data_IF_102858382728
#
_entry.id   IF_102858382728
#
_cell.length_a   1.000
_cell.length_b   1.000
_cell.length_c   1.000
_cell.angle_alpha   90.00
_cell.angle_beta   90.00
_cell.angle_gamma   90.00
#
_symmetry.space_group_name_H-M   'P 1'
#
loop_
_entity.id
_entity.type
_entity.pdbx_description
1 polymer ?
2 non-polymer ?
3 non-polymer ?
4 water ?
#
# COMPACT_ATOMS: atom_id res chain seq x y z
N UNK A 7 -0.61 14.68 -11.18
CA UNK A 7 -1.56 15.33 -10.29
C UNK A 7 -2.98 15.14 -10.84
N UNK A 8 -3.79 14.37 -10.11
CA UNK A 8 -5.17 14.10 -10.52
C UNK A 8 -6.06 14.18 -9.28
N UNK A 9 -7.06 15.04 -9.32
CA UNK A 9 -7.94 15.22 -8.18
C UNK A 9 -8.97 14.10 -8.10
N UNK A 10 -9.38 13.77 -6.89
CA UNK A 10 -10.41 12.76 -6.68
C UNK A 10 -11.79 13.37 -6.88
N UNK A 11 -12.73 12.53 -7.31
CA UNK A 11 -14.09 12.98 -7.57
C UNK A 11 -14.83 13.40 -6.30
N UNK A 12 -14.28 13.09 -5.12
CA UNK A 12 -15.01 13.33 -3.88
C UNK A 12 -14.94 14.76 -3.39
N UNK A 13 -13.94 15.53 -3.82
CA UNK A 13 -13.85 16.93 -3.44
C UNK A 13 -12.49 17.36 -2.92
N UNK A 14 -12.47 18.38 -2.06
CA UNK A 14 -11.20 18.92 -1.57
C UNK A 14 -10.61 18.05 -0.46
N UNK A 15 -11.45 17.54 0.43
CA UNK A 15 -11.01 16.67 1.51
C UNK A 15 -11.95 15.47 1.60
N UNK A 16 -11.49 14.44 2.31
CA UNK A 16 -12.28 13.22 2.44
C UNK A 16 -13.64 13.54 3.03
N UNK A 17 -14.68 12.89 2.49
CA UNK A 17 -16.03 13.08 3.01
C UNK A 17 -16.16 12.51 4.42
N UNK A 18 -15.23 11.66 4.85
CA UNK A 18 -15.29 11.07 6.18
C UNK A 18 -14.90 12.05 7.29
N UNK A 19 -14.22 13.14 6.96
CA UNK A 19 -13.77 14.08 7.98
C UNK A 19 -14.91 15.02 8.36
N UNK A 20 -15.18 15.12 9.65
CA UNK A 20 -16.24 15.98 10.16
C UNK A 20 -15.78 17.44 10.20
N UNK A 21 -14.49 17.67 10.43
CA UNK A 21 -13.94 19.02 10.55
C UNK A 21 -13.05 19.34 9.36
N UNK A 22 -12.70 20.62 9.24
CA UNK A 22 -11.82 21.06 8.17
C UNK A 22 -10.45 20.42 8.32
N UNK A 23 -9.92 19.89 7.22
CA UNK A 23 -8.64 19.21 7.21
C UNK A 23 -7.51 20.22 7.03
N UNK A 24 -6.53 20.17 7.93
CA UNK A 24 -5.35 21.02 7.85
C UNK A 24 -4.14 20.14 7.54
N UNK A 25 -3.73 20.03 6.26
CA UNK A 25 -2.69 19.06 5.92
C UNK A 25 -1.35 19.32 6.61
N UNK A 26 -1.07 20.56 6.99
CA UNK A 26 0.20 20.86 7.64
C UNK A 26 0.24 20.56 9.12
N UNK A 27 -0.91 20.43 9.77
CA UNK A 27 -0.97 20.26 11.21
C UNK A 27 -1.71 19.02 11.67
N UNK A 28 -2.40 18.31 10.78
CA UNK A 28 -3.23 17.18 11.17
C UNK A 28 -2.55 15.86 10.82
N UNK A 29 -2.87 14.83 11.60
CA UNK A 29 -2.55 13.47 11.19
C UNK A 29 -3.28 13.16 9.88
N UNK A 30 -2.70 12.28 9.07
CA UNK A 30 -3.23 12.05 7.73
C UNK A 30 -2.91 10.64 7.29
N UNK A 31 -3.61 10.19 6.26
CA UNK A 31 -3.46 8.84 5.72
C UNK A 31 -3.10 8.89 4.24
N UNK A 32 -2.38 7.87 3.79
CA UNK A 32 -1.97 7.74 2.40
C UNK A 32 -2.23 6.31 1.96
N UNK A 33 -2.94 6.15 0.85
CA UNK A 33 -3.20 4.85 0.25
C UNK A 33 -2.27 4.69 -0.95
N UNK A 34 -1.49 3.61 -0.95
CA UNK A 34 -0.54 3.33 -2.03
C UNK A 34 -1.05 2.12 -2.81
N UNK A 35 -1.30 2.31 -4.10
CA UNK A 35 -1.83 1.26 -4.97
C UNK A 35 -0.78 0.88 -6.01
N UNK A 36 -0.53 -0.43 -6.11
CA UNK A 36 0.36 -0.96 -7.13
C UNK A 36 -0.45 -1.69 -8.19
N UNK A 37 -0.25 -1.27 -9.43
CA UNK A 37 -1.03 -1.75 -10.57
C UNK A 37 -0.10 -2.43 -11.56
N UNK A 38 -0.63 -3.45 -12.24
CA UNK A 38 0.03 -4.07 -13.39
C UNK A 38 -0.62 -3.47 -14.64
N UNK A 39 0.06 -2.50 -15.26
CA UNK A 39 -0.48 -1.74 -16.36
C UNK A 39 -0.21 -2.38 -17.73
N UNK A 40 0.15 -3.66 -17.74
CA UNK A 40 0.45 -4.42 -18.97
C UNK A 40 0.12 -3.70 -20.28
N UNK A 49 -10.58 -0.95 -16.04
CA UNK A 49 -9.29 -0.65 -15.41
C UNK A 49 -8.66 -1.92 -14.84
N UNK A 50 -7.41 -1.80 -14.42
CA UNK A 50 -6.69 -2.93 -13.84
C UNK A 50 -7.05 -3.10 -12.38
N UNK A 51 -6.94 -4.34 -11.90
CA UNK A 51 -7.09 -4.61 -10.48
C UNK A 51 -5.86 -4.10 -9.74
N UNK A 52 -6.05 -3.76 -8.47
CA UNK A 52 -4.94 -3.28 -7.65
C UNK A 52 -4.33 -4.48 -6.92
N UNK A 53 -3.06 -4.78 -7.23
CA UNK A 53 -2.39 -5.94 -6.67
C UNK A 53 -1.63 -5.61 -5.39
N UNK A 54 -1.15 -4.38 -5.24
CA UNK A 54 -0.58 -3.90 -3.99
C UNK A 54 -1.50 -2.81 -3.44
N UNK A 55 -1.83 -2.93 -2.15
CA UNK A 55 -2.83 -2.07 -1.51
C UNK A 55 -2.36 -1.80 -0.08
N UNK A 56 -1.55 -0.76 0.09
CA UNK A 56 -0.95 -0.44 1.38
C UNK A 56 -1.48 0.90 1.86
N UNK A 57 -2.07 0.91 3.05
CA UNK A 57 -2.54 2.12 3.70
C UNK A 57 -1.59 2.50 4.82
N UNK A 58 -1.11 3.73 4.80
CA UNK A 58 -0.21 4.25 5.83
C UNK A 58 -0.90 5.40 6.54
N UNK A 59 -0.97 5.32 7.86
CA UNK A 59 -1.55 6.38 8.67
C UNK A 59 -0.45 7.03 9.50
N UNK A 60 -0.36 8.35 9.43
CA UNK A 60 0.70 9.12 10.06
C UNK A 60 0.14 9.90 11.24
N UNK A 61 0.67 9.63 12.43
CA UNK A 61 0.32 10.39 13.62
C UNK A 61 1.30 11.56 13.72
N UNK A 62 0.82 12.77 13.43
CA UNK A 62 1.72 13.91 13.33
C UNK A 62 2.31 14.26 14.69
N UNK A 63 1.47 14.30 15.73
CA UNK A 63 1.96 14.68 17.05
C UNK A 63 3.02 13.70 17.55
N UNK A 64 2.76 12.41 17.41
CA UNK A 64 3.67 11.39 17.91
C UNK A 64 4.78 11.04 16.93
N UNK A 65 4.72 11.56 15.70
CA UNK A 65 5.72 11.24 14.67
C UNK A 65 5.85 9.74 14.48
N UNK A 66 4.72 9.08 14.24
CA UNK A 66 4.70 7.64 14.02
C UNK A 66 3.87 7.32 12.79
N UNK A 67 4.17 6.18 12.18
CA UNK A 67 3.42 5.69 11.04
C UNK A 67 3.02 4.24 11.30
N UNK A 68 1.82 3.88 10.86
CA UNK A 68 1.35 2.50 10.89
C UNK A 68 0.99 2.08 9.48
N UNK A 69 1.55 0.95 9.06
CA UNK A 69 1.31 0.41 7.72
C UNK A 69 0.34 -0.76 7.81
N UNK A 70 -0.55 -0.83 6.83
CA UNK A 70 -1.56 -1.89 6.75
C UNK A 70 -1.66 -2.34 5.30
N UNK A 71 -1.53 -3.64 5.06
CA UNK A 71 -1.76 -4.21 3.75
C UNK A 71 -3.18 -4.76 3.71
N UNK A 72 -3.98 -4.26 2.79
CA UNK A 72 -5.35 -4.75 2.62
C UNK A 72 -5.27 -5.99 1.75
N UNK A 73 -5.64 -7.17 2.24
CA UNK A 73 -5.57 -8.37 1.41
C UNK A 73 -6.32 -8.17 0.10
N UNK A 74 -5.66 -8.51 -1.01
CA UNK A 74 -6.27 -8.26 -2.32
C UNK A 74 -7.60 -8.98 -2.46
N UNK A 75 -7.77 -10.13 -1.80
CA UNK A 75 -8.99 -10.91 -1.89
C UNK A 75 -9.93 -10.67 -0.71
N UNK A 76 -9.68 -9.64 0.10
CA UNK A 76 -10.54 -9.34 1.23
C UNK A 76 -11.98 -9.21 0.78
N UNK A 77 -12.88 -9.91 1.49
CA UNK A 77 -14.30 -9.94 1.16
C UNK A 77 -14.95 -8.69 1.74
N UNK A 78 -15.21 -7.70 0.89
CA UNK A 78 -15.68 -6.39 1.34
C UNK A 78 -16.77 -5.89 0.41
N UNK A 79 -17.55 -4.92 0.91
CA UNK A 79 -18.54 -4.26 0.07
C UNK A 79 -17.84 -3.27 -0.84
N UNK A 80 -18.01 -3.43 -2.14
CA UNK A 80 -17.60 -2.44 -3.12
C UNK A 80 -18.83 -1.59 -3.45
N UNK A 81 -18.87 -0.32 -3.07
CA UNK A 81 -20.08 0.49 -3.32
C UNK A 81 -20.52 0.40 -4.77
N UNK A 82 -21.79 0.02 -4.97
CA UNK A 82 -22.35 -0.12 -6.30
C UNK A 82 -22.15 -1.46 -6.94
N UNK A 83 -21.48 -2.40 -6.25
CA UNK A 83 -21.16 -3.69 -6.83
C UNK A 83 -21.32 -4.85 -5.86
N UNK A 84 -21.68 -4.59 -4.61
CA UNK A 84 -21.89 -5.65 -3.65
C UNK A 84 -20.59 -6.21 -3.09
N UNK A 85 -20.74 -7.27 -2.31
CA UNK A 85 -19.58 -7.94 -1.71
C UNK A 85 -18.75 -8.61 -2.79
N UNK A 86 -17.42 -8.45 -2.69
CA UNK A 86 -16.52 -8.90 -3.74
C UNK A 86 -15.10 -8.77 -3.21
N UNK A 87 -14.13 -9.22 -4.02
CA UNK A 87 -12.72 -9.08 -3.67
C UNK A 87 -12.33 -7.60 -3.70
N UNK A 88 -11.60 -7.16 -2.67
CA UNK A 88 -11.16 -5.77 -2.62
C UNK A 88 -10.46 -5.35 -3.90
N UNK A 89 -9.64 -6.24 -4.47
CA UNK A 89 -8.83 -5.88 -5.63
C UNK A 89 -9.68 -5.43 -6.81
N UNK A 90 -10.94 -5.87 -6.89
CA UNK A 90 -11.79 -5.52 -8.02
C UNK A 90 -12.30 -4.09 -7.99
N UNK A 91 -12.22 -3.41 -6.83
CA UNK A 91 -12.72 -2.04 -6.76
C UNK A 91 -12.02 -1.16 -7.79
N UNK A 92 -10.70 -1.27 -7.88
CA UNK A 92 -9.95 -0.47 -8.84
C UNK A 92 -10.30 -0.85 -10.28
N UNK A 93 -10.68 -2.11 -10.51
CA UNK A 93 -11.06 -2.53 -11.85
C UNK A 93 -12.43 -1.99 -12.23
N UNK A 94 -13.35 -1.91 -11.26
CA UNK A 94 -14.70 -1.43 -11.56
C UNK A 94 -14.77 0.10 -11.64
N UNK A 95 -13.98 0.81 -10.85
CA UNK A 95 -14.10 2.26 -10.80
C UNK A 95 -12.82 3.01 -10.50
N UNK A 96 -11.67 2.39 -10.77
CA UNK A 96 -10.41 3.10 -10.62
C UNK A 96 -10.14 3.55 -9.20
N UNK A 97 -9.28 4.56 -9.10
CA UNK A 97 -8.80 5.02 -7.79
C UNK A 97 -9.95 5.57 -6.96
N UNK A 98 -10.91 6.25 -7.60
CA UNK A 98 -12.03 6.81 -6.86
C UNK A 98 -12.77 5.72 -6.08
N UNK A 99 -13.05 4.60 -6.73
CA UNK A 99 -13.84 3.55 -6.09
C UNK A 99 -13.01 2.76 -5.07
N UNK A 100 -11.71 2.57 -5.34
CA UNK A 100 -10.85 1.98 -4.32
C UNK A 100 -10.86 2.82 -3.05
N UNK A 101 -10.72 4.14 -3.21
CA UNK A 101 -10.73 5.02 -2.04
C UNK A 101 -12.06 4.88 -1.30
N UNK A 102 -13.18 4.90 -2.03
CA UNK A 102 -14.48 4.75 -1.39
C UNK A 102 -14.57 3.42 -0.65
N UNK A 103 -14.05 2.35 -1.24
CA UNK A 103 -14.10 1.03 -0.60
C UNK A 103 -13.29 1.00 0.68
N UNK A 104 -12.09 1.62 0.67
CA UNK A 104 -11.27 1.66 1.87
C UNK A 104 -11.97 2.48 2.96
N UNK A 105 -12.49 3.65 2.60
CA UNK A 105 -13.14 4.49 3.60
C UNK A 105 -14.34 3.80 4.22
N UNK A 106 -15.07 3.00 3.44
CA UNK A 106 -16.20 2.26 4.01
C UNK A 106 -15.72 1.11 4.89
N UNK A 107 -14.69 0.39 4.43
CA UNK A 107 -14.21 -0.78 5.14
C UNK A 107 -13.65 -0.40 6.52
N UNK A 108 -12.88 0.68 6.57
CA UNK A 108 -12.16 1.06 7.79
C UNK A 108 -12.78 2.25 8.53
N UNK A 109 -13.77 2.91 7.94
CA UNK A 109 -14.44 4.04 8.58
C UNK A 109 -13.41 5.10 8.98
N UNK A 110 -12.52 5.42 8.06
CA UNK A 110 -11.53 6.48 8.24
C UNK A 110 -11.40 7.25 6.93
N UNK A 111 -10.85 8.46 7.00
CA UNK A 111 -10.54 9.19 5.76
C UNK A 111 -9.30 8.64 5.09
N UNK A 112 -9.34 8.58 3.77
CA UNK A 112 -8.15 8.39 2.94
C UNK A 112 -7.82 9.75 2.36
N UNK A 113 -6.79 10.39 2.89
CA UNK A 113 -6.49 11.78 2.53
C UNK A 113 -5.77 11.84 1.19
N UNK A 114 -4.75 11.00 0.99
CA UNK A 114 -3.97 11.00 -0.23
C UNK A 114 -3.91 9.58 -0.78
N UNK A 115 -3.81 9.49 -2.11
CA UNK A 115 -3.65 8.21 -2.78
C UNK A 115 -2.56 8.35 -3.83
N UNK A 116 -1.74 7.30 -3.96
CA UNK A 116 -0.67 7.25 -4.95
C UNK A 116 -0.82 5.95 -5.72
N UNK A 117 -0.86 6.04 -7.04
CA UNK A 117 -0.99 4.88 -7.92
C UNK A 117 0.27 4.72 -8.75
N UNK A 118 0.86 3.52 -8.71
CA UNK A 118 2.12 3.24 -9.38
C UNK A 118 2.00 2.00 -10.26
N UNK A 119 2.66 2.04 -11.40
CA UNK A 119 2.86 0.86 -12.23
C UNK A 119 4.26 0.30 -11.96
N UNK A 120 4.62 -0.76 -12.69
CA UNK A 120 5.93 -1.37 -12.49
C UNK A 120 7.05 -0.37 -12.76
N UNK A 121 6.91 0.42 -13.83
CA UNK A 121 8.01 1.28 -14.27
C UNK A 121 8.33 2.36 -13.23
N UNK A 122 7.30 3.01 -12.67
CA UNK A 122 7.55 4.02 -11.64
C UNK A 122 8.28 3.40 -10.45
N UNK A 123 7.89 2.20 -10.05
CA UNK A 123 8.54 1.55 -8.90
C UNK A 123 10.01 1.28 -9.19
N UNK A 124 10.31 0.67 -10.33
CA UNK A 124 11.70 0.38 -10.69
C UNK A 124 12.52 1.66 -10.75
N UNK A 125 11.99 2.70 -11.40
CA UNK A 125 12.74 3.94 -11.55
C UNK A 125 13.01 4.59 -10.19
N UNK A 126 12.04 4.53 -9.28
CA UNK A 126 12.24 5.11 -7.95
C UNK A 126 13.35 4.37 -7.22
N UNK A 127 13.31 3.04 -7.24
CA UNK A 127 14.33 2.26 -6.55
C UNK A 127 15.71 2.53 -7.13
N UNK A 128 15.81 2.55 -8.45
CA UNK A 128 17.11 2.78 -9.08
C UNK A 128 17.60 4.20 -8.86
N UNK A 129 16.70 5.18 -8.84
CA UNK A 129 17.11 6.55 -8.57
C UNK A 129 17.67 6.69 -7.16
N UNK A 130 17.20 5.86 -6.24
CA UNK A 130 17.75 5.83 -4.88
C UNK A 130 19.00 4.97 -4.76
N UNK A 131 19.54 4.48 -5.89
CA UNK A 131 20.70 3.61 -5.89
C UNK A 131 20.40 2.28 -5.19
N UNK A 132 19.17 1.80 -5.36
CA UNK A 132 18.74 0.55 -4.78
C UNK A 132 18.19 0.71 -3.38
N UNK A 133 17.56 -0.36 -2.88
CA UNK A 133 17.02 -0.37 -1.54
C UNK A 133 17.55 -1.58 -0.80
N UNK A 134 17.72 -1.43 0.50
CA UNK A 134 18.32 -2.44 1.35
C UNK A 134 17.24 -3.40 1.84
N UNK A 135 17.47 -4.69 1.61
CA UNK A 135 16.57 -5.75 2.06
C UNK A 135 17.42 -6.87 2.64
N UNK A 136 16.99 -7.40 3.77
CA UNK A 136 17.64 -8.56 4.38
C UNK A 136 16.83 -9.79 4.00
N UNK A 137 17.31 -10.52 3.01
CA UNK A 137 16.66 -11.74 2.54
C UNK A 137 17.04 -12.89 3.47
N UNK A 138 16.06 -13.75 3.78
CA UNK A 138 16.26 -14.78 4.78
C UNK A 138 15.75 -16.16 4.40
N UNK A 139 14.95 -16.30 3.35
CA UNK A 139 14.26 -17.55 3.04
C UNK A 139 14.78 -18.14 1.74
N UNK A 140 15.32 -19.35 1.81
CA UNK A 140 15.67 -20.07 0.59
C UNK A 140 14.45 -20.28 -0.28
N UNK A 141 13.29 -20.57 0.33
CA UNK A 141 12.09 -20.82 -0.45
C UNK A 141 11.70 -19.58 -1.26
N UNK A 142 11.85 -18.39 -0.67
CA UNK A 142 11.54 -17.16 -1.38
C UNK A 142 12.54 -16.95 -2.53
N UNK A 143 13.83 -17.14 -2.25
CA UNK A 143 14.83 -17.04 -3.31
C UNK A 143 14.47 -17.97 -4.46
N UNK A 144 14.06 -19.20 -4.13
CA UNK A 144 13.78 -20.18 -5.17
C UNK A 144 12.55 -19.78 -5.99
N UNK A 145 11.50 -19.32 -5.34
CA UNK A 145 10.29 -18.98 -6.07
C UNK A 145 10.50 -17.77 -6.97
N UNK A 146 11.30 -16.80 -6.52
CA UNK A 146 11.62 -15.65 -7.35
C UNK A 146 12.41 -16.09 -8.57
N UNK A 147 13.37 -17.01 -8.38
CA UNK A 147 14.07 -17.60 -9.51
C UNK A 147 13.09 -18.17 -10.51
N UNK A 148 12.10 -18.93 -10.03
CA UNK A 148 11.08 -19.50 -10.90
C UNK A 148 10.27 -18.41 -11.59
N UNK A 149 9.82 -17.41 -10.83
CA UNK A 149 9.03 -16.33 -11.40
C UNK A 149 9.74 -15.67 -12.57
N UNK A 150 11.04 -15.45 -12.43
CA UNK A 150 11.80 -14.63 -13.37
C UNK A 150 12.65 -15.47 -14.32
N UNK A 151 12.45 -16.78 -14.37
CA UNK A 151 13.24 -17.64 -15.24
C UNK A 151 14.73 -17.44 -14.99
N UNK A 152 15.08 -17.26 -13.72
CA UNK A 152 16.47 -17.12 -13.30
C UNK A 152 17.09 -15.76 -13.51
N UNK A 153 16.33 -14.77 -13.96
CA UNK A 153 16.89 -13.44 -14.18
C UNK A 153 17.17 -12.72 -12.88
N UNK A 154 16.40 -13.02 -11.83
CA UNK A 154 16.59 -12.41 -10.52
C UNK A 154 17.00 -13.51 -9.56
N UNK A 155 18.21 -13.41 -9.03
CA UNK A 155 18.76 -14.36 -8.07
C UNK A 155 19.16 -13.57 -6.84
N UNK A 156 18.34 -13.63 -5.80
CA UNK A 156 18.66 -12.96 -4.55
C UNK A 156 19.56 -13.83 -3.68
N UNK A 157 20.24 -13.17 -2.74
CA UNK A 157 21.13 -13.83 -1.80
C UNK A 157 20.63 -13.59 -0.38
N UNK A 158 20.78 -14.59 0.48
CA UNK A 158 20.52 -14.38 1.89
C UNK A 158 21.46 -13.32 2.44
N UNK A 159 21.00 -12.59 3.44
CA UNK A 159 21.76 -11.53 4.05
C UNK A 159 21.24 -10.16 3.64
N UNK A 160 21.96 -9.14 4.10
CA UNK A 160 21.58 -7.75 3.86
C UNK A 160 22.28 -7.25 2.60
N UNK A 161 21.48 -6.93 1.58
CA UNK A 161 22.01 -6.52 0.29
C UNK A 161 21.16 -5.38 -0.25
N UNK A 162 21.76 -4.61 -1.16
CA UNK A 162 21.06 -3.52 -1.83
C UNK A 162 20.50 -4.05 -3.15
N UNK A 163 19.18 -4.00 -3.30
CA UNK A 163 18.50 -4.53 -4.46
C UNK A 163 18.20 -3.41 -5.45
N UNK A 164 18.38 -3.70 -6.74
CA UNK A 164 18.01 -2.75 -7.77
C UNK A 164 16.51 -2.87 -8.07
N UNK A 165 16.05 -2.06 -9.03
CA UNK A 165 14.61 -2.00 -9.30
C UNK A 165 14.03 -3.34 -9.73
N UNK A 166 14.72 -4.03 -10.64
CA UNK A 166 14.22 -5.32 -11.13
C UNK A 166 14.15 -6.33 -10.00
N UNK A 167 15.18 -6.38 -9.16
CA UNK A 167 15.21 -7.32 -8.04
C UNK A 167 14.12 -7.00 -7.04
N UNK A 168 14.00 -5.72 -6.66
CA UNK A 168 12.98 -5.33 -5.70
C UNK A 168 11.58 -5.59 -6.23
N UNK A 169 11.37 -5.33 -7.53
CA UNK A 169 10.04 -5.56 -8.11
C UNK A 169 9.66 -7.04 -8.06
N UNK A 170 10.59 -7.93 -8.41
CA UNK A 170 10.30 -9.36 -8.32
C UNK A 170 10.03 -9.78 -6.88
N UNK A 171 10.72 -9.15 -5.92
CA UNK A 171 10.53 -9.47 -4.52
C UNK A 171 9.13 -9.13 -4.03
N UNK A 172 8.59 -7.99 -4.47
CA UNK A 172 7.26 -7.57 -4.00
C UNK A 172 6.13 -8.16 -4.82
N UNK A 173 6.44 -8.91 -5.89
CA UNK A 173 5.42 -9.55 -6.70
C UNK A 173 5.22 -11.02 -6.36
N UNK A 174 6.26 -11.72 -5.91
CA UNK A 174 6.18 -13.17 -5.78
C UNK A 174 5.09 -13.56 -4.79
N UNK A 175 4.39 -14.64 -5.11
CA UNK A 175 3.29 -15.15 -4.28
C UNK A 175 3.14 -16.63 -4.53
N UNK A 176 3.08 -17.42 -3.45
CA UNK A 176 3.04 -18.88 -3.59
C UNK A 176 1.69 -19.35 -4.09
N UNK A 177 0.61 -18.94 -3.43
CA UNK A 177 -0.73 -19.40 -3.79
C UNK A 177 -1.75 -18.28 -3.61
N UNK A 178 -2.94 -18.59 -3.08
CA UNK A 178 -3.98 -17.58 -2.94
C UNK A 178 -3.57 -16.49 -1.95
N UNK A 179 -3.23 -16.89 -0.73
CA UNK A 179 -2.93 -15.95 0.33
C UNK A 179 -1.85 -14.96 -0.08
N UNK A 180 -2.18 -13.67 -0.04
CA UNK A 180 -1.20 -12.61 -0.24
C UNK A 180 -0.72 -12.02 1.09
N UNK A 181 -0.83 -12.79 2.17
CA UNK A 181 -0.34 -12.36 3.48
C UNK A 181 1.14 -12.02 3.42
N UNK A 182 1.97 -12.99 3.02
CA UNK A 182 3.41 -12.77 2.99
C UNK A 182 3.79 -11.70 1.97
N UNK A 183 3.09 -11.66 0.83
CA UNK A 183 3.41 -10.66 -0.18
C UNK A 183 3.17 -9.26 0.35
N UNK A 184 2.05 -9.05 1.05
CA UNK A 184 1.80 -7.74 1.64
C UNK A 184 2.90 -7.34 2.61
N UNK A 185 3.42 -8.31 3.36
CA UNK A 185 4.51 -8.01 4.29
C UNK A 185 5.79 -7.64 3.54
N UNK A 186 6.06 -8.31 2.41
CA UNK A 186 7.21 -7.94 1.61
C UNK A 186 7.05 -6.53 1.02
N UNK A 187 5.82 -6.16 0.66
CA UNK A 187 5.58 -4.82 0.13
C UNK A 187 5.80 -3.75 1.20
N UNK A 188 5.31 -3.98 2.42
CA UNK A 188 5.53 -3.02 3.49
C UNK A 188 7.00 -2.95 3.89
N UNK A 189 7.69 -4.09 3.82
CA UNK A 189 9.14 -4.14 4.05
C UNK A 189 9.87 -3.23 3.06
N UNK A 190 9.60 -3.41 1.76
CA UNK A 190 10.29 -2.63 0.74
C UNK A 190 9.87 -1.17 0.81
N UNK A 191 8.59 -0.90 1.06
CA UNK A 191 8.14 0.48 1.19
C UNK A 191 8.92 1.20 2.26
N UNK A 192 9.09 0.58 3.43
CA UNK A 192 9.83 1.22 4.51
C UNK A 192 11.31 1.34 4.17
N UNK A 193 11.84 0.40 3.38
CA UNK A 193 13.23 0.50 2.93
C UNK A 193 13.40 1.67 1.96
N UNK A 194 12.40 1.91 1.11
CA UNK A 194 12.45 3.07 0.21
C UNK A 194 12.54 4.36 1.01
N UNK A 195 11.76 4.46 2.09
CA UNK A 195 11.80 5.65 2.93
C UNK A 195 13.17 5.79 3.57
N UNK A 196 13.70 4.70 4.12
CA UNK A 196 15.02 4.74 4.73
C UNK A 196 16.06 5.26 3.76
N UNK A 197 16.03 4.77 2.52
CA UNK A 197 17.06 5.16 1.56
C UNK A 197 16.89 6.61 1.13
N UNK A 198 15.66 7.12 1.14
CA UNK A 198 15.41 8.50 0.74
C UNK A 198 15.88 9.50 1.79
N UNK A 199 16.07 9.06 3.04
CA UNK A 199 16.48 9.97 4.10
C UNK A 199 17.75 10.73 3.73
N UNK A 200 18.64 10.11 2.96
CA UNK A 200 19.90 10.74 2.59
C UNK A 200 19.67 11.85 1.56
N UNK A 212 10.23 14.72 -10.69
CA UNK A 212 10.63 14.56 -12.09
C UNK A 212 10.65 13.09 -12.48
N UNK A 213 11.31 12.27 -11.66
CA UNK A 213 11.50 10.86 -12.00
C UNK A 213 10.18 10.16 -12.26
N UNK A 214 9.10 10.62 -11.62
CA UNK A 214 7.80 9.97 -11.75
C UNK A 214 7.42 9.81 -13.22
N UNK A 215 7.49 10.90 -13.98
CA UNK A 215 7.01 10.87 -15.36
C UNK A 215 5.51 10.69 -15.39
N UNK A 216 5.04 9.90 -16.35
CA UNK A 216 3.62 9.59 -16.49
C UNK A 216 3.29 8.21 -15.92
N UNK A 217 4.01 7.78 -14.89
CA UNK A 217 3.81 6.46 -14.30
C UNK A 217 3.39 6.50 -12.85
N UNK A 218 3.41 7.66 -12.20
CA UNK A 218 2.89 7.83 -10.85
C UNK A 218 1.75 8.84 -10.89
N UNK A 219 0.59 8.43 -10.36
CA UNK A 219 -0.56 9.29 -10.22
C UNK A 219 -0.85 9.49 -8.74
N UNK A 220 -0.96 10.75 -8.32
CA UNK A 220 -1.31 11.05 -6.94
C UNK A 220 -2.23 12.26 -6.91
N UNK A 221 -3.07 12.32 -5.87
CA UNK A 221 -4.08 13.37 -5.74
C UNK A 221 -3.57 14.58 -4.98
N UNK A 222 -2.26 14.83 -4.98
CA UNK A 222 -1.71 16.05 -4.44
C UNK A 222 -0.53 16.47 -5.31
N UNK A 223 -0.22 17.77 -5.26
CA UNK A 223 0.81 18.33 -6.11
C UNK A 223 2.18 17.81 -5.69
N UNK A 224 3.10 17.80 -6.67
CA UNK A 224 4.50 17.49 -6.35
C UNK A 224 5.02 18.41 -5.26
N UNK A 225 4.63 19.69 -5.29
CA UNK A 225 5.08 20.64 -4.29
C UNK A 225 4.60 20.22 -2.90
N UNK A 226 3.32 19.88 -2.77
CA UNK A 226 2.81 19.44 -1.47
C UNK A 226 3.44 18.12 -1.05
N UNK A 227 3.63 17.20 -2.00
CA UNK A 227 4.27 15.93 -1.68
C UNK A 227 5.65 16.16 -1.07
N UNK A 228 6.41 17.13 -1.60
CA UNK A 228 7.73 17.43 -1.06
C UNK A 228 7.64 18.06 0.32
N UNK A 229 6.62 18.87 0.56
CA UNK A 229 6.46 19.48 1.88
C UNK A 229 6.30 18.47 2.99
N UNK A 230 5.73 17.30 2.68
CA UNK A 230 5.58 16.24 3.67
C UNK A 230 6.84 15.41 3.84
N UNK A 231 7.79 15.50 2.90
CA UNK A 231 8.96 14.65 2.93
C UNK A 231 9.76 14.75 4.23
N UNK A 232 10.02 15.96 4.78
CA UNK A 232 10.78 16.00 6.05
C UNK A 232 10.09 15.26 7.18
N UNK A 233 8.77 15.37 7.29
CA UNK A 233 8.05 14.66 8.34
C UNK A 233 8.13 13.15 8.13
N UNK A 234 7.90 12.69 6.90
CA UNK A 234 7.84 11.26 6.63
C UNK A 234 9.19 10.60 6.87
N UNK A 235 10.28 11.32 6.65
CA UNK A 235 11.62 10.75 6.74
C UNK A 235 12.28 11.02 8.09
N UNK A 236 11.53 11.47 9.08
CA UNK A 236 12.06 11.68 10.42
C UNK A 236 11.10 11.13 11.47
N UNK A 237 10.47 10.00 11.16
CA UNK A 237 9.54 9.38 12.09
C UNK A 237 10.29 8.74 13.25
N UNK A 238 9.67 8.80 14.43
CA UNK A 238 10.23 8.14 15.60
C UNK A 238 10.03 6.63 15.57
N UNK A 239 9.00 6.15 14.86
CA UNK A 239 8.70 4.73 14.86
C UNK A 239 7.82 4.41 13.66
N UNK A 240 8.01 3.20 13.13
CA UNK A 240 7.17 2.64 12.07
C UNK A 240 6.68 1.28 12.56
N UNK A 241 5.39 1.04 12.37
CA UNK A 241 4.79 -0.22 12.81
C UNK A 241 3.87 -0.75 11.71
N UNK A 242 3.63 -2.06 11.78
CA UNK A 242 2.71 -2.74 10.88
C UNK A 242 1.56 -3.33 11.68
N UNK A 243 0.38 -3.36 11.07
CA UNK A 243 -0.78 -4.00 11.67
C UNK A 243 -1.41 -4.90 10.60
N UNK A 244 -2.28 -5.80 11.06
CA UNK A 244 -2.80 -6.88 10.24
C UNK A 244 -4.32 -6.96 10.32
N UNK A 245 -4.94 -7.26 9.19
CA UNK A 245 -6.33 -7.67 9.14
C UNK A 245 -6.33 -9.18 8.99
N UNK A 246 -6.62 -9.89 10.07
CA UNK A 246 -6.66 -11.34 10.06
C UNK A 246 -8.00 -11.83 9.51
N UNK A 247 -8.08 -13.14 9.28
CA UNK A 247 -9.31 -13.70 8.75
C UNK A 247 -9.10 -15.15 8.35
N UNK A 248 -10.00 -15.63 7.50
CA UNK A 248 -9.96 -17.02 7.06
C UNK A 248 -10.44 -17.14 5.63
N UNK A 249 -10.09 -18.24 5.01
CA UNK A 249 -10.42 -18.47 3.61
C UNK A 249 -11.92 -18.74 3.47
N UNK A 250 -12.52 -18.12 2.46
CA UNK A 250 -13.94 -18.25 2.17
C UNK A 250 -14.07 -18.55 0.68
N UNK A 251 -14.52 -19.77 0.35
CA UNK A 251 -14.49 -20.28 -1.01
C UNK A 251 -15.87 -20.81 -1.37
N UNK A 252 -16.86 -19.92 -1.52
CA UNK A 252 -18.24 -20.40 -1.69
C UNK A 252 -18.50 -21.18 -2.97
N UNK A 253 -17.72 -20.97 -4.02
CA UNK A 253 -17.91 -21.72 -5.26
C UNK A 253 -16.60 -21.77 -6.04
N UNK A 254 -15.53 -22.16 -5.36
CA UNK A 254 -14.21 -22.18 -5.96
C UNK A 254 -13.56 -20.82 -6.10
N UNK A 255 -14.34 -19.75 -6.09
CA UNK A 255 -13.78 -18.40 -6.11
C UNK A 255 -13.28 -18.06 -4.71
N UNK A 256 -12.02 -17.66 -4.62
CA UNK A 256 -11.36 -17.47 -3.33
C UNK A 256 -11.60 -16.06 -2.80
N UNK A 257 -12.09 -15.97 -1.57
CA UNK A 257 -12.17 -14.72 -0.83
C UNK A 257 -11.47 -14.91 0.50
N UNK A 258 -11.08 -13.78 1.09
CA UNK A 258 -10.51 -13.75 2.44
C UNK A 258 -11.50 -13.00 3.32
N UNK A 259 -12.24 -13.74 4.14
CA UNK A 259 -13.18 -13.13 5.06
C UNK A 259 -12.45 -12.57 6.27
N UNK A 260 -12.73 -11.32 6.60
CA UNK A 260 -12.00 -10.65 7.67
C UNK A 260 -12.57 -11.00 9.03
N UNK A 261 -11.67 -11.26 9.98
CA UNK A 261 -12.08 -11.40 11.37
C UNK A 261 -12.64 -10.07 11.85
N UNK A 262 -13.92 -10.09 12.23
CA UNK A 262 -14.62 -8.83 12.52
C UNK A 262 -14.13 -8.20 13.81
N UNK A 263 -13.68 -9.00 14.77
CA UNK A 263 -13.17 -8.43 16.01
C UNK A 263 -11.83 -7.73 15.79
N UNK A 264 -10.96 -8.34 14.98
CA UNK A 264 -9.69 -7.69 14.65
C UNK A 264 -9.93 -6.45 13.78
N UNK A 265 -10.89 -6.52 12.86
CA UNK A 265 -11.20 -5.37 12.03
C UNK A 265 -11.64 -4.19 12.88
N UNK A 266 -12.55 -4.44 13.83
CA UNK A 266 -12.99 -3.37 14.71
C UNK A 266 -11.84 -2.83 15.55
N UNK A 267 -10.90 -3.68 15.93
CA UNK A 267 -9.72 -3.23 16.65
C UNK A 267 -8.87 -2.30 15.77
N UNK A 268 -8.60 -2.72 14.54
CA UNK A 268 -7.79 -1.91 13.63
C UNK A 268 -8.47 -0.57 13.36
N UNK A 269 -9.80 -0.59 13.16
CA UNK A 269 -10.51 0.66 12.89
C UNK A 269 -10.34 1.65 14.03
N UNK A 270 -10.56 1.19 15.27
CA UNK A 270 -10.38 2.07 16.43
C UNK A 270 -8.95 2.60 16.49
N UNK A 271 -7.97 1.74 16.18
CA UNK A 271 -6.58 2.15 16.26
C UNK A 271 -6.26 3.25 15.26
N UNK A 272 -6.73 3.11 14.01
CA UNK A 272 -6.44 4.11 12.99
C UNK A 272 -7.27 5.37 13.21
N UNK A 273 -8.51 5.22 13.68
CA UNK A 273 -9.32 6.39 14.01
C UNK A 273 -8.65 7.22 15.10
N UNK A 274 -8.09 6.56 16.12
CA UNK A 274 -7.40 7.30 17.17
C UNK A 274 -6.13 7.97 16.65
N UNK A 275 -5.39 7.27 15.77
CA UNK A 275 -4.19 7.86 15.19
C UNK A 275 -4.51 9.11 14.38
N UNK A 276 -5.62 9.08 13.64
CA UNK A 276 -6.01 10.20 12.79
C UNK A 276 -6.76 11.27 13.56
N UNK A 277 -7.03 11.08 14.84
CA UNK A 277 -7.74 12.06 15.63
C UNK A 277 -9.18 12.25 15.21
N UNK A 278 -9.85 11.16 14.81
CA UNK A 278 -11.26 11.23 14.41
C UNK A 278 -12.09 10.30 15.28
#
# INVERSE_FOLDING_TARGET
MASKEAHVSLARGEQSVKRIKEFDPGKDSFSVLLLGIDAREKNGETVDQARSDANVLVTFNRKEKTAKMLSIPRDAYVNIPGHGYDKFTHAHAYGGVDLTVKTVEEMLDIPVDYVVESNFTAFEDVVNELNGVKVTVKSDKVIQQIKKDTKGKVVLQKGTHTLDGEEALAYVRTRKADSDLLRGQRQMEVLSAIIDKSKSLSSIPAYDDIVDTMGQNLKMNLSLKDAIGLFPFITSLKSVESIQLTGYDYEPAGVYYFKLNQQKLQEVKKELQNDLGVLEHHHHHH
#
